data_IF_913451662318
#
_entry.id   IF_913451662318
#
_cell.length_a   1.000
_cell.length_b   1.000
_cell.length_c   1.000
_cell.angle_alpha   90.00
_cell.angle_beta   90.00
_cell.angle_gamma   90.00
#
_symmetry.space_group_name_H-M   'P 1'
#
loop_
_entity.id
_entity.type
_entity.pdbx_description
1 polymer ?
#
# COMPACT_ATOMS: atom_id res chain seq x y z
N UNK A 1 -7.67 4.12 -35.77
CA UNK A 1 -6.79 4.59 -36.90
C UNK A 1 -7.21 5.28 -37.59
N UNK A 2 -6.78 6.65 -37.84
CA UNK A 2 -7.04 7.58 -39.47
C UNK A 2 -7.41 6.95 -40.71
N UNK A 3 -8.08 7.33 -41.43
CA UNK A 3 -8.64 6.63 -42.47
C UNK A 3 -7.41 6.75 -43.56
N UNK A 4 -6.42 5.28 -43.82
CA UNK A 4 -6.10 5.57 -44.65
C UNK A 4 -4.41 5.66 -44.35
N UNK A 5 -4.15 5.64 -42.77
CA UNK A 5 -3.14 6.00 -42.00
C UNK A 5 -2.24 5.01 -41.91
N UNK A 6 -0.71 5.11 -42.12
CA UNK A 6 0.70 3.91 -42.17
C UNK A 6 -0.06 4.13 -40.30
N UNK A 7 0.25 2.41 -40.13
CA UNK A 7 0.63 2.01 -38.91
C UNK A 7 1.74 2.49 -38.02
N UNK A 8 2.62 2.57 -38.52
CA UNK A 8 3.68 2.76 -37.82
C UNK A 8 3.96 4.33 -37.97
N UNK A 9 3.18 5.04 -38.44
CA UNK A 9 3.13 6.13 -38.14
C UNK A 9 1.97 7.30 -37.57
N UNK A 10 1.20 6.22 -36.03
CA UNK A 10 0.10 6.25 -35.76
C UNK A 10 1.19 5.82 -34.01
N UNK A 11 0.70 6.87 -33.16
CA UNK A 11 1.00 7.15 -31.77
C UNK A 11 0.15 7.40 -31.04
N UNK A 12 -0.39 7.17 -29.89
CA UNK A 12 -0.57 7.19 -28.54
C UNK A 12 0.21 7.97 -27.43
N UNK A 13 -0.08 9.52 -27.95
CA UNK A 13 1.37 10.10 -26.84
C UNK A 13 0.78 10.55 -25.40
N UNK A 14 1.49 9.92 -24.31
CA UNK A 14 1.33 9.78 -22.82
C UNK A 14 1.84 10.63 -22.30
N UNK A 15 1.91 11.49 -21.19
CA UNK A 15 2.42 11.89 -20.45
C UNK A 15 3.01 10.88 -18.94
N UNK A 16 4.52 11.41 -18.25
CA UNK A 16 4.91 11.29 -17.23
C UNK A 16 5.88 12.10 -16.78
N UNK A 17 5.59 11.96 -14.86
CA UNK A 17 6.64 12.74 -14.06
C UNK A 17 7.93 11.66 -13.74
N UNK A 18 7.45 10.02 -14.28
CA UNK A 18 8.83 9.65 -13.84
C UNK A 18 8.98 8.31 -14.67
N UNK A 19 9.87 9.17 -15.70
CA UNK A 19 10.56 8.06 -16.66
C UNK A 19 10.93 6.76 -16.79
N UNK A 20 11.78 6.48 -15.32
CA UNK A 20 11.88 5.32 -15.56
C UNK A 20 11.00 4.48 -15.53
N UNK A 21 9.46 4.31 -14.85
CA UNK A 21 8.69 3.59 -14.96
C UNK A 21 8.26 3.23 -16.93
N UNK A 22 8.48 3.93 -17.71
CA UNK A 22 8.03 3.45 -19.07
C UNK A 22 8.90 2.02 -19.39
N UNK A 23 10.10 1.54 -19.35
CA UNK A 23 10.24 0.19 -19.62
C UNK A 23 9.12 -1.30 -18.74
N UNK A 24 8.46 -0.90 -17.42
CA UNK A 24 7.70 -1.64 -16.92
C UNK A 24 6.29 -1.02 -17.57
N UNK A 25 5.90 -0.47 -18.67
CA UNK A 25 4.75 0.01 -19.30
C UNK A 25 3.94 -1.09 -19.72
N UNK A 26 2.26 -1.46 -19.41
CA UNK A 26 1.79 -2.84 -19.83
C UNK A 26 0.43 -2.04 -20.46
N UNK A 27 0.05 -0.98 -20.08
CA UNK A 27 -1.39 -0.56 -20.77
C UNK A 27 -0.79 0.93 -20.88
N UNK A 28 -2.35 1.68 -21.48
CA UNK A 28 -2.33 3.48 -21.65
C UNK A 28 -3.69 3.38 -21.12
N UNK A 29 -4.02 4.07 -19.93
CA UNK A 29 -5.09 4.62 -19.05
C UNK A 29 -5.85 5.56 -20.40
N UNK A 30 -6.95 5.68 -20.28
CA UNK A 30 -8.02 6.91 -20.71
C UNK A 30 -9.16 6.76 -20.26
N UNK A 31 -9.99 8.20 -20.00
CA UNK A 31 -10.94 8.42 -18.98
C UNK A 31 -12.25 8.09 -20.51
N UNK A 32 -13.26 6.88 -19.54
CA UNK A 32 -14.61 6.84 -20.35
C UNK A 32 -14.99 7.78 -21.50
N UNK A 33 -15.38 8.94 -20.08
CA UNK A 33 -15.92 10.33 -20.83
C UNK A 33 -14.99 11.41 -21.27
N UNK A 34 -14.01 11.16 -21.43
CA UNK A 34 -13.50 12.44 -22.18
C UNK A 34 -13.27 12.30 -23.85
N UNK A 35 -12.87 13.12 -24.55
CA UNK A 35 -12.83 12.97 -26.02
C UNK A 35 -11.68 13.39 -26.34
N UNK A 36 -11.57 12.30 -27.17
CA UNK A 36 -10.10 12.22 -27.94
C UNK A 36 -10.32 12.30 -29.32
N UNK A 37 -8.94 12.90 -29.85
CA UNK A 37 -8.61 12.93 -31.16
C UNK A 37 -7.27 12.75 -31.97
N UNK A 38 -7.51 12.71 -33.08
CA UNK A 38 -6.36 12.29 -33.81
C UNK A 38 -5.51 13.93 -33.94
N UNK A 39 -4.41 14.09 -34.25
CA UNK A 39 -3.88 15.18 -34.28
C UNK A 39 -2.56 14.66 -35.60
N UNK A 40 -2.69 15.61 -36.42
CA UNK A 40 -1.83 14.97 -37.38
C UNK A 40 -0.06 16.07 -37.67
N UNK A 41 0.28 15.66 -37.95
CA UNK A 41 2.05 16.72 -37.58
C UNK A 41 2.77 16.21 -39.08
N UNK A 42 2.88 16.60 -40.55
CA UNK A 42 3.39 15.84 -41.13
C UNK A 42 2.69 15.20 -41.81
N UNK A 43 3.31 13.71 -41.20
CA UNK A 43 3.23 12.38 -41.96
C UNK A 43 2.48 11.22 -40.41
N UNK A 44 2.96 12.00 -39.38
CA UNK A 44 2.23 11.18 -38.75
C UNK A 44 1.20 11.70 -37.64
N UNK A 45 0.25 10.87 -36.98
CA UNK A 45 -0.71 11.22 -35.93
C UNK A 45 -1.13 10.40 -34.78
N UNK A 46 -0.79 11.44 -33.79
CA UNK A 46 -1.46 11.52 -32.68
C UNK A 46 -2.59 11.54 -31.55
N UNK A 47 -2.73 10.56 -31.04
CA UNK A 47 -3.82 10.60 -30.41
C UNK A 47 -3.66 10.93 -28.87
N UNK A 48 -4.49 12.22 -28.33
CA UNK A 48 -4.63 12.63 -27.53
C UNK A 48 -6.11 13.09 -27.06
N UNK A 49 -5.84 13.43 -26.08
CA UNK A 49 -7.30 14.18 -25.56
C UNK A 49 -7.45 15.51 -25.61
N UNK A 50 -8.59 15.92 -26.32
CA UNK A 50 -8.76 16.97 -27.32
C UNK A 50 -8.95 18.42 -26.85
N UNK A 51 -9.00 18.57 -25.33
CA UNK A 51 -9.12 19.76 -24.27
C UNK A 51 -7.24 20.23 -24.27
N UNK A 52 -6.56 19.05 -24.69
CA UNK A 52 -4.98 18.98 -24.22
C UNK A 52 -4.81 19.05 -25.30
N UNK A 53 -4.79 19.46 -27.14
CA UNK A 53 -3.99 19.36 -27.90
C UNK A 53 -3.26 20.67 -27.82
N UNK A 54 -3.60 21.78 -27.65
CA UNK A 54 -3.04 23.15 -27.65
C UNK A 54 -1.32 23.07 -26.52
N UNK A 55 -1.81 23.09 -25.46
CA UNK A 55 -0.63 23.16 -24.70
C UNK A 55 0.22 22.01 -24.74
N UNK A 56 -0.46 20.78 -25.38
CA UNK A 56 0.49 19.44 -25.77
C UNK A 56 1.30 20.01 -26.76
N UNK A 57 1.12 20.95 -27.71
CA UNK A 57 1.83 20.65 -28.90
C UNK A 57 2.48 22.14 -28.96
N UNK A 58 2.27 23.28 -28.06
CA UNK A 58 3.13 24.05 -27.14
C UNK A 58 4.38 23.52 -26.96
N UNK A 59 4.16 22.78 -25.61
CA UNK A 59 4.92 21.93 -25.02
C UNK A 59 6.07 21.22 -26.20
N UNK A 60 6.06 20.49 -27.01
CA UNK A 60 6.68 20.18 -28.28
C UNK A 60 7.11 21.06 -29.22
N UNK A 61 6.37 22.57 -29.14
CA UNK A 61 6.99 23.66 -29.82
C UNK A 61 6.82 23.24 -31.50
N UNK A 62 5.41 22.64 -31.47
CA UNK A 62 4.93 22.23 -32.87
C UNK A 62 3.83 23.42 -32.96
N UNK A 63 3.96 23.91 -34.21
CA UNK A 63 3.19 25.42 -34.64
C UNK A 63 2.59 24.45 -35.97
N UNK A 64 2.81 24.02 -36.72
CA UNK A 64 1.86 23.32 -37.42
C UNK A 64 1.52 22.01 -37.49
N UNK A 65 0.12 21.77 -37.15
CA UNK A 65 -0.44 20.48 -37.06
C UNK A 65 -1.75 20.74 -37.33
N UNK A 66 -2.51 19.57 -37.71
CA UNK A 66 -4.23 19.82 -37.62
C UNK A 66 -4.62 18.81 -37.00
N UNK A 67 -5.55 19.39 -36.32
CA UNK A 67 -6.45 18.54 -35.32
C UNK A 67 -7.95 17.76 -36.36
N UNK A 68 -7.94 16.13 -36.61
CA UNK A 68 -8.87 16.01 -37.40
C UNK A 68 -10.29 15.65 -37.05
N UNK A 69 -11.48 15.44 -37.60
CA UNK A 69 -12.67 15.83 -37.59
C UNK A 69 -13.11 14.91 -36.72
N UNK A 70 -12.59 13.83 -36.50
CA UNK A 70 -13.07 12.57 -35.70
C UNK A 70 -12.89 12.68 -34.75
N UNK A 71 -13.75 13.10 -33.57
CA UNK A 71 -14.25 12.80 -32.09
C UNK A 71 -14.07 11.41 -31.83
N UNK A 72 -13.53 11.00 -30.63
CA UNK A 72 -13.85 9.60 -30.13
C UNK A 72 -14.02 10.10 -28.68
N UNK A 73 -14.73 8.97 -28.13
CA UNK A 73 -14.76 9.24 -26.40
C UNK A 73 -14.06 8.07 -26.10
N UNK A 74 -12.98 8.25 -24.58
CA UNK A 74 -12.53 7.13 -24.00
C UNK A 74 -12.93 5.62 -24.16
N UNK A 75 -14.45 5.34 -23.86
CA UNK A 75 -14.86 4.32 -23.90
C UNK A 75 -14.85 3.66 -25.55
N UNK A 76 -15.00 4.66 -26.53
CA UNK A 76 -14.41 4.25 -28.23
C UNK A 76 -12.51 3.83 -28.29
N UNK A 77 -12.11 4.41 -27.40
CA UNK A 77 -10.71 3.73 -27.55
C UNK A 77 -10.23 2.29 -26.94
N UNK A 78 -11.14 2.04 -25.71
CA UNK A 78 -10.57 0.48 -24.97
C UNK A 78 -10.75 -0.67 -26.24
N UNK A 79 -9.94 -1.08 -25.74
CA UNK A 79 -9.33 -2.41 -26.26
C UNK A 79 -8.56 -2.04 -27.71
N UNK A 80 -8.16 -0.62 -28.12
CA UNK A 80 -6.94 -0.52 -29.42
C UNK A 80 -5.31 -0.71 -28.90
N UNK A 81 -4.73 -1.75 -29.47
CA UNK A 81 -3.26 -2.04 -29.04
C UNK A 81 -2.63 -1.25 -29.78
N UNK A 82 -1.67 -0.56 -28.96
CA UNK A 82 -0.12 0.19 -29.53
C UNK A 82 0.99 -1.00 -29.00
N UNK A 83 2.34 -0.60 -29.38
CA UNK A 83 3.31 -0.66 -29.57
C UNK A 83 4.36 -0.06 -28.57
N UNK A 84 4.64 -0.87 -27.21
CA UNK A 84 6.09 -0.52 -26.58
C UNK A 84 7.03 0.15 -27.17
N UNK A 85 7.22 1.62 -26.84
CA UNK A 85 8.45 1.70 -28.05
C UNK A 85 10.02 1.18 -27.56
N UNK A 86 10.07 0.84 -26.54
CA UNK A 86 11.35 -0.18 -26.66
C UNK A 86 11.29 -1.95 -26.86
N UNK A 87 10.24 -3.11 -26.20
CA UNK A 87 9.87 -3.71 -26.47
C UNK A 87 8.62 -4.20 -27.48
N UNK A 88 9.23 -5.63 -27.98
CA UNK A 88 7.83 -6.28 -28.51
C UNK A 88 6.78 -6.78 -27.55
N UNK A 89 5.67 -5.69 -27.15
CA UNK A 89 5.07 -5.74 -25.85
C UNK A 89 3.71 -5.28 -26.75
N UNK A 90 2.69 -5.49 -26.56
CA UNK A 90 1.06 -5.44 -26.65
C UNK A 90 0.67 -4.58 -25.42
N UNK A 91 0.36 -3.28 -26.24
CA UNK A 91 0.14 -2.26 -24.93
C UNK A 91 -1.40 -1.61 -25.16
N UNK A 92 -2.38 -2.64 -24.59
CA UNK A 92 -3.90 -2.18 -24.79
C UNK A 92 -4.32 -0.50 -24.42
N UNK A 93 -5.37 0.31 -24.58
CA UNK A 93 -5.77 1.13 -24.16
C UNK A 93 -6.95 0.33 -22.94
N UNK A 94 -6.36 1.25 -22.16
CA UNK A 94 -7.66 0.74 -21.06
C UNK A 94 -8.46 1.78 -20.60
N UNK A 95 -9.16 1.85 -19.63
CA UNK A 95 -10.29 2.91 -18.77
C UNK A 95 -10.05 3.29 -17.24
N UNK A 96 -9.12 4.04 -17.06
CA UNK A 96 -9.36 4.48 -15.46
C UNK A 96 -9.79 5.99 -15.14
N UNK A 97 -10.46 5.92 -14.30
CA UNK A 97 -11.30 7.20 -13.60
C UNK A 97 -10.31 8.59 -12.90
N UNK A 98 -9.05 7.74 -12.52
CA UNK A 98 -7.76 8.29 -12.47
C UNK A 98 -7.07 9.39 -13.15
N UNK A 99 -7.69 9.13 -14.70
CA UNK A 99 -7.26 10.16 -15.72
C UNK A 99 -7.57 11.28 -15.59
N UNK A 100 -7.11 12.41 -16.07
CA UNK A 100 -7.86 14.04 -15.82
C UNK A 100 -7.45 14.67 -16.96
N UNK A 101 -7.74 15.78 -16.82
CA UNK A 101 -7.55 17.20 -18.17
C UNK A 101 -6.69 18.07 -17.54
N UNK A 102 -6.46 17.59 -16.19
CA UNK A 102 -5.58 19.15 -15.82
C UNK A 102 -3.98 19.39 -16.03
N UNK A 103 -3.29 18.22 -16.32
CA UNK A 103 -2.08 18.34 -17.32
C UNK A 103 -1.67 16.72 -18.08
N UNK A 104 -0.46 17.04 -18.74
CA UNK A 104 -0.50 15.91 -19.83
C UNK A 104 -1.23 15.72 -20.68
N UNK A 105 -1.56 14.95 -21.44
CA UNK A 105 -2.20 14.36 -22.88
C UNK A 105 -3.45 13.84 -22.61
N UNK A 106 -4.30 13.59 -21.47
CA UNK A 106 -5.23 12.45 -21.58
C UNK A 106 -5.27 11.44 -21.15
N UNK A 107 -3.73 10.55 -21.79
CA UNK A 107 -4.00 9.52 -21.65
C UNK A 107 -1.81 9.52 -20.48
N UNK A 108 -2.40 8.66 -20.05
CA UNK A 108 -1.68 7.90 -18.79
C UNK A 108 -1.04 6.55 -18.89
N UNK A 109 0.85 6.45 -19.31
CA UNK A 109 0.95 5.08 -19.06
C UNK A 109 0.86 4.18 -18.08
N UNK A 110 0.81 3.12 -18.10
CA UNK A 110 -0.25 2.34 -16.91
C UNK A 110 1.07 1.06 -16.34
N UNK A 111 1.47 1.56 -15.22
CA UNK A 111 2.70 0.05 -14.89
C UNK A 111 2.19 -0.23 -13.44
N UNK A 112 1.46 -1.09 -13.55
CA UNK A 112 0.99 -1.74 -12.18
C UNK A 112 1.63 -2.36 -11.08
N UNK A 113 3.20 -2.42 -11.72
CA UNK A 113 4.58 -2.58 -10.64
C UNK A 113 4.58 -1.22 -9.51
N UNK A 114 4.25 -0.19 -10.66
CA UNK A 114 5.04 0.84 -9.49
C UNK A 114 3.70 2.34 -9.21
N UNK A 115 2.41 1.80 -9.36
CA UNK A 115 1.59 2.69 -9.04
C UNK A 115 -0.26 2.14 -8.08
N UNK A 116 -0.62 2.24 -7.75
CA UNK A 116 -2.17 2.32 -6.75
C UNK A 116 -2.53 2.14 -7.78
N UNK A 117 -3.03 2.99 -8.57
CA UNK A 117 -4.32 3.79 -9.47
C UNK A 117 -4.02 2.58 -10.55
N UNK A 118 -2.57 1.97 -11.32
CA UNK A 118 -2.06 1.54 -11.74
C UNK A 118 -2.52 0.17 -11.74
N UNK A 119 -2.07 -0.15 -10.31
CA UNK A 119 -2.53 -1.88 -10.04
C UNK A 119 -4.29 -1.65 -10.15
N UNK A 120 -4.47 -1.28 -9.38
CA UNK A 120 -6.46 -1.35 -9.13
C UNK A 120 -6.60 -1.05 -10.91
N UNK A 121 -6.57 -0.33 -11.66
CA UNK A 121 -7.39 0.07 -12.78
C UNK A 121 -6.35 -1.81 -13.65
N UNK A 122 -5.77 -2.33 -13.89
CA UNK A 122 -5.28 -3.20 -14.09
C UNK A 122 -5.72 -4.86 -13.49
N UNK A 123 -6.35 -4.71 -12.50
CA UNK A 123 -6.83 -5.97 -11.55
C UNK A 123 -8.41 -5.94 -12.43
N UNK A 124 -8.87 -4.81 -12.98
CA UNK A 124 -10.35 -5.12 -14.10
C UNK A 124 -9.98 -5.73 -15.18
N UNK A 125 -8.55 -5.58 -15.50
CA UNK A 125 -8.38 -6.16 -16.95
C UNK A 125 -7.74 -7.63 -16.49
N UNK A 126 -7.54 -7.91 -15.60
CA UNK A 126 -6.88 -9.05 -15.28
C UNK A 126 -7.18 -10.52 -16.53
N UNK A 127 -8.26 -10.48 -17.26
CA UNK A 127 -8.37 -11.75 -17.98
C UNK A 127 -7.61 -10.90 -19.48
N UNK A 128 -7.11 -9.82 -19.67
CA UNK A 128 -6.59 -9.10 -20.49
C UNK A 128 -4.91 -9.82 -20.69
N UNK A 129 -4.58 -10.43 -19.22
CA UNK A 129 -3.32 -10.61 -18.98
C UNK A 129 -2.44 -9.73 -18.27
N UNK A 130 -3.09 -8.65 -18.22
CA UNK A 130 -2.82 -7.46 -17.51
C UNK A 130 -2.22 -7.66 -16.26
N UNK A 131 -0.92 -7.52 -15.47
CA UNK A 131 -0.93 -7.62 -14.76
C UNK A 131 0.48 -7.50 -13.76
N UNK A 132 1.19 -7.09 -12.53
CA UNK A 132 2.51 -6.74 -12.45
C UNK A 132 3.36 -7.93 -13.14
N UNK A 133 4.69 -7.28 -13.40
CA UNK A 133 5.90 -8.02 -14.10
C UNK A 133 6.99 -8.72 -13.35
N UNK A 134 6.69 -7.37 -12.34
CA UNK A 134 7.91 -7.65 -11.38
C UNK A 134 9.34 -7.50 -11.95
N UNK A 135 9.18 -6.25 -12.03
CA UNK A 135 10.52 -5.65 -12.84
C UNK A 135 11.17 -4.49 -12.24
N UNK A 136 11.01 -4.49 -10.82
CA UNK A 136 12.32 -4.17 -9.42
C UNK A 136 11.93 -4.86 -8.22
N UNK A 137 13.61 -5.25 -7.99
CA UNK A 137 13.50 -5.97 -6.98
C UNK A 137 13.71 -4.84 -5.72
N UNK A 138 13.63 -5.81 -4.49
CA UNK A 138 13.65 -5.27 -3.08
C UNK A 138 15.07 -4.63 -3.02
N UNK A 139 15.71 -4.12 -4.11
CA UNK A 139 17.13 -3.38 -3.68
C UNK A 139 16.81 -1.68 -4.68
N UNK A 140 15.44 -1.62 -5.64
CA UNK A 140 15.62 -1.06 -6.08
C UNK A 140 15.72 -0.41 -7.47
N UNK A 141 16.58 -1.81 -7.96
CA UNK A 141 16.80 -2.62 -9.67
C UNK A 141 16.31 -3.10 -10.22
N UNK A 142 16.10 -3.01 -11.41
CA UNK A 142 15.59 -3.65 -12.71
C UNK A 142 16.71 -5.06 -12.54
N UNK A 143 15.05 -5.89 -12.81
CA UNK A 143 15.15 -7.05 -12.89
C UNK A 143 15.75 -7.79 -14.38
N UNK A 144 15.84 -8.52 -14.74
CA UNK A 144 15.93 -9.55 -16.05
C UNK A 144 14.73 -9.53 -16.96
N UNK A 145 13.90 -8.88 -16.35
CA UNK A 145 12.07 -8.20 -16.97
C UNK A 145 12.08 -6.97 -17.62
N UNK A 146 13.22 -6.14 -17.52
CA UNK A 146 13.69 -5.33 -18.11
C UNK A 146 14.82 -4.93 -19.06
N UNK A 147 14.90 -5.41 -20.34
CA UNK A 147 16.25 -5.87 -20.85
C UNK A 147 16.75 -4.33 -21.45
N UNK A 148 18.26 -4.06 -20.75
CA UNK A 148 19.18 -3.25 -21.27
C UNK A 148 19.25 -1.94 -20.50
N UNK A 149 18.28 -2.47 -19.19
CA UNK A 149 18.22 -1.63 -17.74
C UNK A 149 18.91 -2.45 -16.47
N UNK A 150 18.91 -3.75 -16.97
CA UNK A 150 19.20 -4.79 -15.51
C UNK A 150 20.23 -4.25 -14.88
N UNK A 151 19.73 -4.54 -13.25
CA UNK A 151 20.38 -4.15 -12.15
C UNK A 151 20.57 -2.67 -12.12
N UNK A 152 20.31 -2.17 -13.28
CA UNK A 152 20.26 -0.04 -12.69
C UNK A 152 19.15 0.32 -11.79
N UNK A 153 19.82 0.94 -10.34
CA UNK A 153 18.55 1.55 -10.24
C UNK A 153 17.96 2.03 -10.83
N UNK A 154 16.82 2.45 -9.90
CA UNK A 154 15.83 2.68 -10.97
C UNK A 154 15.73 4.54 -11.08
N UNK A 155 16.37 5.12 -10.11
CA UNK A 155 16.04 6.96 -10.10
C UNK A 155 17.42 7.42 -10.65
N UNK A 156 18.65 6.53 -10.84
CA UNK A 156 19.74 6.67 -11.96
C UNK A 156 19.12 6.65 -13.47
N UNK A 157 18.28 5.72 -14.05
CA UNK A 157 18.31 5.48 -15.17
C UNK A 157 16.58 6.59 -16.14
N UNK A 158 16.38 7.86 -15.26
CA UNK A 158 15.23 9.20 -15.77
C UNK A 158 16.24 9.18 -17.12
N UNK A 159 17.46 9.66 -16.85
CA UNK A 159 18.21 10.25 -17.86
C UNK A 159 18.17 9.07 -19.40
N UNK A 160 18.92 7.77 -18.69
CA UNK A 160 18.92 6.84 -19.66
C UNK A 160 17.96 6.31 -20.90
N UNK A 161 16.75 6.38 -20.12
CA UNK A 161 15.24 6.02 -20.74
C UNK A 161 14.65 7.30 -21.37
N UNK A 162 14.83 8.97 -21.10
CA UNK A 162 14.82 9.64 -21.98
C UNK A 162 15.31 9.58 -23.35
N UNK A 163 16.96 9.36 -22.93
CA UNK A 163 17.77 9.42 -24.22
C UNK A 163 17.56 7.97 -24.81
N UNK A 164 16.99 6.87 -24.28
CA UNK A 164 16.58 5.74 -25.71
C UNK A 164 15.25 6.11 -26.23
N UNK A 165 14.33 7.00 -25.22
CA UNK A 165 13.29 7.54 -26.06
C UNK A 165 13.48 8.32 -27.31
N UNK A 166 14.28 9.32 -27.06
CA UNK A 166 15.16 10.46 -28.41
C UNK A 166 15.41 9.67 -29.70
N UNK A 167 15.91 8.64 -29.11
CA UNK A 167 16.76 7.62 -30.10
C UNK A 167 16.06 6.92 -31.18
N UNK A 168 14.74 6.32 -30.65
CA UNK A 168 13.87 6.23 -30.97
C UNK A 168 12.80 6.86 -31.93
N UNK A 169 13.06 8.24 -31.55
CA UNK A 169 12.62 8.92 -32.15
C UNK A 169 11.21 8.94 -31.67
N UNK A 170 10.83 8.56 -30.63
CA UNK A 170 9.59 8.11 -29.83
C UNK A 170 9.59 9.38 -28.19
N UNK A 171 10.24 10.34 -28.54
CA UNK A 171 10.26 12.07 -27.43
C UNK A 171 9.30 12.73 -28.33
N UNK A 172 8.55 12.96 -27.64
CA UNK A 172 7.63 14.06 -28.46
C UNK A 172 8.62 15.31 -27.53
N UNK A 173 8.14 15.48 -26.39
CA UNK A 173 8.45 16.65 -25.78
C UNK A 173 9.57 16.26 -24.16
N UNK A 174 9.92 16.87 -23.71
CA UNK A 174 10.43 17.20 -22.29
C UNK A 174 11.05 18.35 -22.18
N UNK A 175 9.95 17.99 -20.80
CA UNK A 175 10.33 19.50 -19.64
C UNK A 175 10.48 19.13 -18.28
N UNK A 176 10.97 20.51 -17.91
CA UNK A 176 11.46 20.08 -16.23
C UNK A 176 10.30 21.03 -14.77
N UNK A 177 9.60 20.10 -13.87
CA UNK A 177 9.18 21.21 -13.31
C UNK A 177 9.12 20.70 -12.31
N UNK A 178 8.43 21.15 -10.98
CA UNK A 178 8.92 21.36 -9.65
C UNK A 178 7.50 20.59 -9.39
N UNK A 179 7.89 19.50 -8.96
CA UNK A 179 6.62 18.55 -8.01
C UNK A 179 6.41 18.19 -6.61
N UNK A 180 5.50 17.67 -5.79
CA UNK A 180 6.06 16.83 -4.74
C UNK A 180 6.43 15.45 -4.50
N UNK A 181 7.08 15.16 -4.56
CA UNK A 181 7.10 13.43 -4.23
C UNK A 181 7.71 13.31 -2.60
N UNK A 182 7.09 11.66 -2.83
CA UNK A 182 6.87 11.01 -1.53
C UNK A 182 8.08 10.45 -1.00
N UNK A 183 8.56 10.65 0.63
CA UNK A 183 9.85 10.37 0.84
C UNK A 183 9.67 9.82 2.29
N UNK A 184 10.56 8.79 2.43
CA UNK A 184 10.58 7.69 4.00
C UNK A 184 10.13 9.12 4.92
N UNK A 185 9.22 8.92 5.70
CA UNK A 185 9.33 9.86 7.18
C UNK A 185 10.73 9.67 8.09
N UNK A 186 11.36 8.41 7.82
CA UNK A 186 12.00 7.86 8.77
C UNK A 186 13.66 8.76 8.36
N UNK A 187 14.32 8.09 6.80
CA UNK A 187 15.25 8.69 6.51
C UNK A 187 15.65 9.45 5.75
N UNK A 188 14.19 9.84 5.03
CA UNK A 188 13.69 11.24 4.47
C UNK A 188 13.95 11.27 2.76
N UNK A 189 14.85 9.88 2.29
CA UNK A 189 14.88 9.44 0.54
C UNK A 189 13.80 9.25 0.37
N UNK A 190 13.39 9.59 -1.02
CA UNK A 190 12.80 9.45 -2.14
C UNK A 190 12.31 7.93 -1.76
N UNK A 191 11.03 8.07 -2.13
CA UNK A 191 10.52 6.02 -1.87
C UNK A 191 9.62 6.01 -3.47
N UNK A 192 9.44 4.58 -3.60
CA UNK A 192 8.73 3.89 -4.86
C UNK A 192 7.93 3.10 -4.49
N UNK A 193 6.89 2.72 -5.36
CA UNK A 193 5.43 2.54 -5.27
C UNK A 193 6.04 0.96 -5.50
N UNK A 194 5.94 -0.71 -5.31
CA UNK A 194 6.27 -1.28 -5.82
C UNK A 194 5.70 -2.30 -5.27
N UNK A 195 5.25 -3.69 -6.56
CA UNK A 195 4.18 -4.26 -6.50
C UNK A 195 5.02 -5.75 -5.85
N UNK A 196 4.50 -6.20 -4.83
CA UNK A 196 4.95 -7.05 -4.02
C UNK A 196 4.20 -8.61 -3.64
N UNK A 197 4.66 -9.37 -3.51
CA UNK A 197 3.27 -10.97 -2.91
C UNK A 197 3.75 -10.22 -1.69
N UNK A 198 2.15 -10.66 -1.05
CA UNK A 198 2.22 -10.11 0.47
C UNK A 198 0.77 -11.08 1.08
N UNK A 199 0.66 -11.58 2.34
CA UNK A 199 -0.24 -11.89 2.92
C UNK A 199 -0.96 -10.63 3.47
N UNK A 200 -2.10 -11.17 2.91
CA UNK A 200 -3.50 -10.14 3.49
C UNK A 200 -4.63 -11.22 4.43
N UNK A 201 -5.12 -10.71 5.31
CA UNK A 201 -6.15 -10.96 5.99
C UNK A 201 -7.22 -9.89 5.48
N UNK A 202 -8.14 -10.90 4.90
CA UNK A 202 -9.27 -10.69 4.03
C UNK A 202 -10.21 -10.12 5.50
N UNK A 203 -11.45 -8.84 5.29
CA UNK A 203 -12.02 -8.67 6.62
C UNK A 203 -13.41 -8.60 5.99
N UNK A 204 -13.52 -8.94 4.48
CA UNK A 204 -15.32 -8.89 4.05
C UNK A 204 -15.89 -9.84 4.78
N UNK A 205 -15.10 -11.48 5.12
CA UNK A 205 -16.01 -12.25 5.81
C UNK A 205 -16.23 -11.85 7.41
N UNK A 206 -15.95 -11.03 7.82
CA UNK A 206 -16.76 -10.32 8.92
C UNK A 206 -16.62 -9.33 9.29
N UNK A 207 -16.72 -8.12 8.24
CA UNK A 207 -16.85 -6.78 8.62
C UNK A 207 -17.93 -6.36 8.92
N UNK A 208 -18.96 -6.99 9.24
CA UNK A 208 -20.75 -6.42 9.69
C UNK A 208 -20.49 -6.91 10.92
N UNK A 209 -20.36 -8.11 11.47
CA UNK A 209 -19.70 -8.49 13.08
C UNK A 209 -18.80 -7.42 13.40
N UNK A 210 -18.02 -6.82 12.61
CA UNK A 210 -17.36 -5.99 13.83
C UNK A 210 -18.28 -4.76 13.93
N UNK A 211 -18.43 -4.26 12.62
CA UNK A 211 -19.30 -3.22 12.95
C UNK A 211 -20.55 -3.55 14.12
N UNK A 212 -20.87 -4.26 14.27
CA UNK A 212 -22.06 -4.76 15.00
C UNK A 212 -21.56 -5.05 16.33
N UNK A 213 -20.20 -5.41 16.16
CA UNK A 213 -19.88 -5.29 17.81
C UNK A 213 -19.14 -4.31 18.44
N UNK A 214 -18.92 -2.68 17.50
CA UNK A 214 -18.52 -1.55 17.78
C UNK A 214 -20.12 -0.97 18.46
N UNK A 215 -21.38 -1.46 18.54
CA UNK A 215 -22.32 -0.88 18.63
C UNK A 215 -22.50 -1.12 20.24
N UNK A 216 -22.10 -2.44 20.87
CA UNK A 216 -21.69 -3.24 22.22
C UNK A 216 -20.94 -2.44 22.82
N UNK A 217 -20.05 -1.29 22.22
CA UNK A 217 -19.10 -1.07 23.72
C UNK A 217 -19.47 0.27 23.84
N UNK A 218 -19.06 0.67 25.45
CA UNK A 218 -18.80 1.91 25.39
C UNK A 218 -17.84 2.93 25.36
N UNK A 219 -17.94 4.14 24.50
CA UNK A 219 -17.03 5.11 23.75
C UNK A 219 -17.04 6.33 24.83
N UNK A 220 -15.92 6.48 25.43
CA UNK A 220 -16.07 7.73 25.91
C UNK A 220 -14.41 8.32 25.63
N UNK A 221 -14.83 9.67 24.75
CA UNK A 221 -15.99 10.29 24.23
C UNK A 221 -16.78 9.66 23.23
N UNK A 222 -17.95 9.39 23.46
CA UNK A 222 -18.79 8.94 22.19
C UNK A 222 -18.63 9.51 20.74
N UNK A 223 -17.61 10.13 20.15
CA UNK A 223 -17.44 10.43 18.94
C UNK A 223 -16.29 9.62 18.64
N UNK A 224 -15.29 8.73 19.74
CA UNK A 224 -14.82 7.26 19.45
C UNK A 224 -15.69 6.63 18.32
N UNK A 225 -16.51 6.12 18.98
CA UNK A 225 -17.60 5.33 18.56
C UNK A 225 -17.60 5.40 16.75
N UNK A 226 -18.03 6.54 16.12
CA UNK A 226 -17.68 6.94 14.78
C UNK A 226 -16.70 6.78 14.05
N UNK A 227 -16.06 7.13 15.10
CA UNK A 227 -14.27 7.18 14.47
C UNK A 227 -13.94 5.75 13.85
N UNK A 228 -14.07 4.65 14.89
CA UNK A 228 -13.99 3.38 14.42
C UNK A 228 -14.94 2.47 13.73
N UNK A 229 -16.03 3.04 13.69
CA UNK A 229 -17.15 2.44 13.06
C UNK A 229 -16.96 3.08 10.99
N UNK A 230 -16.47 3.84 11.02
CA UNK A 230 -15.90 4.77 9.90
C UNK A 230 -14.59 4.10 9.37
N UNK A 231 -13.62 3.77 10.46
CA UNK A 231 -12.37 2.69 9.81
C UNK A 231 -12.27 1.48 9.66
N UNK A 232 -13.79 1.14 10.32
CA UNK A 232 -14.02 -0.34 9.62
C UNK A 232 -14.43 -0.54 8.18
N UNK A 233 -15.50 0.18 8.20
CA UNK A 233 -16.32 0.35 6.58
C UNK A 233 -15.84 0.27 5.81
N UNK A 234 -15.48 1.23 5.80
CA UNK A 234 -13.91 1.66 4.67
C UNK A 234 -12.94 0.93 4.35
N UNK A 235 -12.72 -0.14 5.51
CA UNK A 235 -11.83 -0.85 5.50
C UNK A 235 -11.63 -2.08 4.10
N UNK A 236 -9.69 -1.70 3.22
CA UNK A 236 -9.48 -2.95 2.78
C UNK A 236 -9.14 -4.01 3.42
N UNK A 237 -8.59 -5.11 2.93
CA UNK A 237 -8.11 -6.21 3.42
C UNK A 237 -6.90 -5.70 4.05
N UNK A 238 -6.31 -6.58 5.05
CA UNK A 238 -5.28 -6.20 6.15
C UNK A 238 -3.89 -6.95 5.56
N UNK A 239 -2.71 -5.91 4.91
CA UNK A 239 -2.17 -6.74 4.65
C UNK A 239 -1.01 -6.83 6.30
N UNK A 240 -1.09 -8.30 6.42
CA UNK A 240 -0.26 -8.36 7.61
C UNK A 240 1.10 -9.04 7.30
N UNK A 241 1.54 -9.13 6.33
CA UNK A 241 3.10 -9.62 6.19
C UNK A 241 4.28 -8.25 6.05
N UNK A 242 5.27 -8.41 6.65
CA UNK A 242 6.32 -7.32 7.28
C UNK A 242 7.59 -8.22 6.76
N UNK A 243 8.37 -7.42 5.88
CA UNK A 243 10.12 -8.07 5.25
C UNK A 243 10.63 -6.53 6.38
N UNK A 244 10.30 -8.00 7.43
CA UNK A 244 11.75 -7.14 8.75
C UNK A 244 12.24 -8.46 9.24
N UNK A 245 13.40 -8.57 9.89
CA UNK A 245 14.29 -9.08 10.77
C UNK A 245 13.51 -9.16 11.64
N UNK A 246 13.08 -8.49 12.56
CA UNK A 246 12.66 -8.38 14.45
C UNK A 246 10.79 -8.82 13.45
N UNK A 247 10.48 -10.14 14.47
CA UNK A 247 8.97 -9.68 14.85
C UNK A 247 8.77 -11.45 14.76
N UNK A 248 7.72 -11.65 14.76
CA UNK A 248 6.69 -12.80 14.78
C UNK A 248 6.76 -13.23 13.66
N UNK A 249 7.17 -14.82 13.36
CA UNK A 249 6.85 -15.37 11.90
C UNK A 249 5.68 -15.78 11.16
N UNK A 250 5.47 -16.00 10.43
CA UNK A 250 4.16 -16.27 9.73
C UNK A 250 4.23 -17.47 9.27
N UNK A 251 3.54 -18.54 10.20
CA UNK A 251 3.68 -20.06 10.33
C UNK A 251 3.13 -20.51 9.02
N UNK A 252 3.58 -20.29 7.65
CA UNK A 252 3.38 -20.77 6.29
C UNK A 252 4.48 -21.30 5.75
N UNK A 253 4.05 -22.22 5.25
CA UNK A 253 4.90 -23.32 4.34
C UNK A 253 4.67 -23.12 2.81
N UNK A 254 5.62 -23.17 1.44
CA UNK A 254 4.99 -23.12 0.56
C UNK A 254 6.08 -25.12 -0.14
N UNK A 255 4.65 -25.60 -1.04
CA UNK A 255 5.37 -26.52 -2.15
C UNK A 255 6.78 -26.34 -2.95
N UNK A 256 7.58 -26.80 -2.44
CA UNK A 256 8.44 -26.56 -4.34
C UNK A 256 7.95 -27.51 -5.40
N UNK A 257 6.96 -28.33 -5.19
CA UNK A 257 6.82 -29.31 -6.08
C UNK A 257 5.94 -28.52 -7.41
N UNK A 258 4.67 -28.12 -6.35
CA UNK A 258 3.91 -27.51 -7.03
C UNK A 258 3.83 -25.48 -6.72
N UNK A 259 3.83 -25.43 -5.93
CA UNK A 259 4.06 -24.25 -5.92
C UNK A 259 3.04 -23.31 -4.71
N UNK A 260 2.07 -24.62 -4.52
CA UNK A 260 1.11 -24.16 -3.54
C UNK A 260 1.53 -23.59 -1.97
N UNK A 261 1.01 -22.95 -1.22
CA UNK A 261 0.93 -22.64 0.28
C UNK A 261 0.01 -23.13 1.17
N UNK A 262 0.75 -23.83 2.01
CA UNK A 262 0.42 -24.79 3.05
C UNK A 262 0.31 -23.76 4.30
N UNK A 263 -1.50 -23.60 4.88
CA UNK A 263 -1.64 -23.66 6.47
C UNK A 263 -2.74 -24.28 6.48
N UNK A 264 -2.52 -25.20 7.03
CA UNK A 264 -3.85 -26.09 7.64
C UNK A 264 -3.88 -26.27 9.35
N UNK A 265 -4.55 -26.96 10.10
CA UNK A 265 -4.62 -26.70 11.57
C UNK A 265 -3.17 -28.17 11.75
N UNK A 266 -3.51 -28.87 11.02
CA UNK A 266 -2.02 -29.99 11.24
C UNK A 266 -0.77 -29.36 11.42
N UNK A 267 -0.15 -28.55 10.52
CA UNK A 267 1.17 -27.68 10.80
C UNK A 267 1.25 -26.83 11.51
N UNK A 268 -0.30 -25.88 11.95
CA UNK A 268 -0.37 -25.02 13.12
C UNK A 268 -0.53 -25.76 14.17
N UNK A 269 -1.06 -27.30 14.71
CA UNK A 269 -1.26 -27.73 15.43
C UNK A 269 0.15 -27.95 16.14
N UNK A 270 0.75 -28.85 15.05
CA UNK A 270 2.59 -28.91 15.46
C UNK A 270 3.11 -28.05 16.05
N UNK A 271 3.13 -26.72 15.31
CA UNK A 271 4.39 -25.42 15.48
C UNK A 271 3.46 -24.63 16.67
N UNK A 272 2.36 -24.96 17.14
CA UNK A 272 1.69 -23.97 18.55
C UNK A 272 2.58 -25.25 19.47
N UNK A 273 2.99 -26.51 19.38
CA UNK A 273 3.26 -27.32 20.55
C UNK A 273 4.77 -26.79 20.42
N UNK A 274 5.23 -27.13 19.39
CA UNK A 274 6.86 -26.14 19.04
C UNK A 274 7.03 -24.97 19.94
N UNK A 275 6.36 -23.82 19.60
CA UNK A 275 6.76 -22.60 19.67
C UNK A 275 6.37 -22.51 21.77
N UNK A 276 5.01 -23.33 21.75
CA UNK A 276 4.77 -23.39 23.32
C UNK A 276 6.05 -23.69 24.45
N UNK A 277 6.88 -24.35 24.13
CA UNK A 277 8.25 -25.05 24.29
C UNK A 277 9.28 -24.19 24.56
N UNK A 278 9.67 -23.60 22.89
CA UNK A 278 11.41 -22.88 22.49
C UNK A 278 10.32 -21.30 22.41
N UNK A 279 9.50 -20.81 22.23
CA UNK A 279 9.01 -19.22 21.76
C UNK A 279 9.20 -19.50 20.44
N UNK A 280 8.67 -18.15 19.84
CA UNK A 280 8.38 -17.90 17.87
C UNK A 280 10.07 -18.33 17.60
N UNK A 281 10.79 -17.83 18.24
CA UNK A 281 12.49 -18.23 17.76
C UNK A 281 12.73 -19.51 16.97
N UNK A 282 12.01 -20.73 17.32
CA UNK A 282 11.97 -21.71 16.89
C UNK A 282 11.52 -21.98 15.25
N UNK A 283 10.94 -20.99 14.61
CA UNK A 283 10.45 -20.82 13.44
C UNK A 283 12.25 -20.71 12.53
N UNK A 284 12.99 -19.84 13.30
CA UNK A 284 14.05 -19.52 12.65
C UNK A 284 15.52 -20.24 12.95
N UNK A 285 15.23 -20.62 14.08
CA UNK A 285 16.68 -22.02 14.47
C UNK A 285 16.85 -23.86 14.17
N UNK A 286 15.09 -23.64 13.44
CA UNK A 286 15.19 -24.86 12.54
C UNK A 286 14.79 -25.58 11.57
N UNK A 287 14.98 -26.09 10.41
CA UNK A 287 15.04 -26.27 9.22
C UNK A 287 13.38 -26.31 9.41
N UNK A 288 13.19 -26.64 7.84
CA UNK A 288 12.17 -26.76 7.46
C UNK A 288 11.52 -27.80 7.63
N UNK A 289 12.33 -29.09 7.23
CA UNK A 289 11.99 -30.56 7.90
C UNK A 289 11.71 -31.00 9.12
N UNK A 290 12.04 -29.85 10.35
CA UNK A 290 11.64 -30.51 11.70
C UNK A 290 10.66 -29.13 11.48
N UNK A 291 10.39 -28.09 11.30
CA UNK A 291 9.45 -27.77 11.83
C UNK A 291 7.95 -28.49 11.02
N UNK A 292 8.18 -28.98 10.16
CA UNK A 292 6.77 -29.99 9.41
C UNK A 292 6.57 -31.11 10.02
N UNK A 293 5.15 -31.43 10.68
CA UNK A 293 4.53 -32.99 10.89
C UNK A 293 5.96 -33.99 10.28
N UNK A 294 6.45 -35.12 11.11
CA UNK A 294 7.04 -36.31 10.63
C UNK A 294 5.99 -36.90 9.26
N UNK A 295 7.06 -36.89 8.14
CA UNK A 295 6.01 -37.50 7.00
C UNK A 295 5.20 -37.14 6.78
N UNK A 296 4.72 -35.84 6.71
CA UNK A 296 3.84 -34.67 5.80
C UNK A 296 4.33 -34.85 4.45
N UNK A 297 2.63 -34.40 4.07
CA UNK A 297 3.22 -34.43 2.57
C UNK A 297 2.07 -33.60 1.90
N UNK A 298 1.91 -32.76 1.00
CA UNK A 298 1.55 -31.68 0.18
C UNK A 298 -0.19 -32.21 0.07
N UNK A 299 -1.02 -31.54 0.30
CA UNK A 299 -2.61 -32.13 -0.07
C UNK A 299 -2.80 -32.21 -1.36
N UNK A 300 -2.08 -31.18 -1.97
CA UNK A 300 -2.14 -30.62 -3.42
C UNK A 300 -1.67 -31.97 -4.45
N UNK A 301 -0.42 -32.23 -4.10
CA UNK A 301 0.22 -32.87 -4.99
C UNK A 301 0.91 -34.37 -4.85
N UNK A 302 1.24 -33.97 -3.56
CA UNK A 302 1.62 -35.35 -2.58
C UNK A 302 3.21 -35.10 -2.67
N UNK A 303 3.62 -34.40 -2.95
CA UNK A 303 5.30 -33.62 -2.65
C UNK A 303 5.90 -33.86 -1.35
N UNK A 304 6.92 -33.22 -1.37
CA UNK A 304 7.82 -33.76 0.14
C UNK A 304 8.46 -32.32 0.57
N UNK A 305 8.99 -31.90 -0.21
CA UNK A 305 9.58 -30.52 -0.41
C UNK A 305 9.22 -29.23 -0.26
N UNK A 306 9.57 -28.84 1.07
CA UNK A 306 9.28 -27.77 1.61
C UNK A 306 10.00 -26.78 1.72
N UNK A 307 9.41 -25.20 1.45
CA UNK A 307 10.02 -23.70 2.09
C UNK A 307 9.11 -23.32 2.64
N UNK A 308 9.81 -22.58 4.03
CA UNK A 308 8.97 -21.73 4.99
C UNK A 308 8.77 -20.35 4.57
N UNK A 309 8.42 -19.99 4.92
CA UNK A 309 7.87 -18.14 4.73
C UNK A 309 9.10 -17.36 5.84
N UNK A 310 9.30 -16.39 5.07
CA UNK A 310 10.51 -15.42 5.80
C UNK A 310 10.03 -13.91 6.22
N UNK A 311 8.91 -13.39 5.89
CA UNK A 311 8.13 -12.62 6.24
C UNK A 311 7.84 -12.87 7.46
N UNK A 312 7.61 -11.64 8.65
CA UNK A 312 6.88 -11.95 9.99
C UNK A 312 6.18 -10.80 9.60
N UNK A 313 4.82 -11.27 10.85
CA UNK A 313 3.37 -10.38 11.08
C UNK A 313 3.96 -9.25 11.66
N UNK A 314 2.33 -8.18 10.76
CA UNK A 314 2.58 -6.76 11.29
C UNK A 314 2.49 -6.77 12.89
N UNK A 315 3.29 -6.25 13.83
CA UNK A 315 3.24 -5.80 14.92
C UNK A 315 1.79 -5.35 15.28
N UNK A 316 0.98 -4.96 15.10
CA UNK A 316 -0.21 -4.54 15.00
C UNK A 316 -1.23 -6.16 15.23
N UNK A 317 -1.09 -6.80 14.53
CA UNK A 317 -1.65 -8.07 14.57
C UNK A 317 -1.04 -8.57 15.80
N UNK A 318 0.47 -8.59 16.36
CA UNK A 318 0.65 -9.37 17.67
C UNK A 318 0.58 -8.70 18.51
N UNK A 319 -0.16 -7.29 18.60
CA UNK A 319 -0.35 -6.35 19.44
C UNK A 319 -2.07 -6.31 20.13
N UNK A 320 -2.57 -7.09 18.49
CA UNK A 320 -3.80 -7.03 18.68
C UNK A 320 -4.54 -8.53 19.30
N UNK A 321 -3.77 -9.20 19.28
CA UNK A 321 -3.99 -10.63 19.80
C UNK A 321 -3.68 -10.35 21.32
N UNK A 322 -3.25 -9.59 21.73
CA UNK A 322 -3.19 -9.73 23.44
C UNK A 322 -4.16 -10.16 24.54
N UNK A 323 -5.39 -9.84 23.62
CA UNK A 323 -6.72 -10.82 24.13
C UNK A 323 -6.89 -12.01 24.34
N UNK A 324 -5.90 -12.99 23.16
CA UNK A 324 -6.02 -14.12 23.14
C UNK A 324 -4.77 -14.89 23.85
N UNK A 325 -3.72 -14.49 24.25
CA UNK A 325 -2.46 -14.35 24.52
C UNK A 325 -2.08 -14.35 26.20
N UNK A 326 -3.12 -13.02 26.83
CA UNK A 326 -2.95 -12.83 28.15
C UNK A 326 -3.62 -12.79 28.49
N UNK A 327 -5.04 -11.93 27.77
CA UNK A 327 -6.40 -12.09 28.87
C UNK A 327 -7.43 -13.64 29.29
N UNK A 328 -7.20 -14.38 28.31
CA UNK A 328 -7.85 -15.46 28.05
C UNK A 328 -6.81 -16.41 29.17
N UNK A 329 -5.98 -16.48 29.50
CA UNK A 329 -4.74 -17.40 29.87
C UNK A 329 -4.12 -17.05 30.98
N UNK A 330 -4.55 -16.04 31.77
CA UNK A 330 -4.09 -15.41 32.76
C UNK A 330 -5.70 -15.56 34.03
N UNK A 331 -5.59 -16.33 34.50
CA UNK A 331 -6.45 -16.48 36.03
C UNK A 331 -7.02 -14.65 36.66
N UNK A 332 -6.34 -13.69 36.75
CA UNK A 332 -6.52 -13.02 37.50
C UNK A 332 -7.20 -11.83 36.47
N UNK A 333 -7.00 -12.53 35.51
CA UNK A 333 -7.88 -11.06 34.37
C UNK A 333 -9.34 -11.66 33.84
N UNK A 334 -10.23 -10.74 33.54
CA UNK A 334 -10.71 -10.47 32.88
C UNK A 334 -11.23 -10.68 31.21
N UNK A 335 -12.10 -11.62 30.20
CA UNK A 335 -12.27 -11.46 29.18
C UNK A 335 -13.51 -11.29 28.78
N UNK A 336 -14.35 -10.34 28.00
CA UNK A 336 -13.74 -9.05 27.49
C UNK A 336 -13.43 -8.55 29.05
N UNK A 337 -12.27 -7.55 28.44
CA UNK A 337 -11.69 -6.83 29.64
C UNK A 337 -12.79 -5.54 29.59
N UNK A 338 -12.62 -5.18 30.61
CA UNK A 338 -13.23 -3.68 31.26
C UNK A 338 -13.35 -2.58 30.54
N UNK A 339 -12.04 -2.19 30.20
CA UNK A 339 -11.74 -0.98 29.58
C UNK A 339 -10.28 -1.20 28.96
N UNK A 340 -10.18 -0.97 27.35
CA UNK A 340 -9.26 -0.40 26.92
C UNK A 340 -8.75 1.20 27.12
N UNK A 341 -7.62 1.83 27.39
CA UNK A 341 -7.37 3.16 28.04
C UNK A 341 -5.90 3.72 27.11
N UNK A 342 -6.21 4.53 25.93
CA UNK A 342 -5.02 5.22 25.11
C UNK A 342 -5.58 5.99 24.14
N UNK A 343 -4.30 6.77 23.78
CA UNK A 343 -4.61 8.05 22.96
C UNK A 343 -5.50 7.69 21.42
N UNK A 344 -5.73 8.65 21.14
CA UNK A 344 -6.88 8.93 19.70
C UNK A 344 -6.28 8.45 18.57
N UNK A 345 -4.82 8.26 18.53
CA UNK A 345 -4.20 7.51 17.52
C UNK A 345 -4.55 5.72 17.45
N UNK A 346 -4.82 5.52 18.78
CA UNK A 346 -5.35 3.55 18.86
C UNK A 346 -6.31 3.59 18.14
N UNK A 347 -7.05 4.07 17.69
CA UNK A 347 -8.37 3.94 16.99
C UNK A 347 -8.02 3.79 15.90
N UNK A 348 -6.79 3.84 15.05
CA UNK A 348 -5.83 3.17 13.46
C UNK A 348 -4.82 2.20 14.20
N UNK A 349 -4.78 2.15 15.23
CA UNK A 349 -3.67 1.05 16.04
C UNK A 349 -4.60 -0.08 16.71
N UNK A 350 -3.84 -0.21 17.99
CA UNK A 350 -4.46 -1.25 19.11
C UNK A 350 -6.03 -1.34 19.30
N UNK A 351 -6.74 -0.23 19.45
CA UNK A 351 -8.44 -0.46 19.64
C UNK A 351 -8.34 -0.67 18.11
N UNK A 352 -8.21 -0.63 16.93
CA UNK A 352 -8.76 -1.60 15.33
C UNK A 352 -8.74 -2.86 15.57
N UNK A 353 -6.91 -3.30 15.73
CA UNK A 353 -6.33 -4.58 15.20
C UNK A 353 -6.62 -5.34 16.85
N UNK A 354 -7.20 -5.17 17.34
CA UNK A 354 -7.46 -6.04 18.51
C UNK A 354 -9.17 -6.27 18.50
N UNK A 355 -9.85 -5.26 18.24
CA UNK A 355 -10.87 -5.46 17.98
C UNK A 355 -11.26 -6.77 16.55
N UNK A 356 -10.26 -6.33 15.52
CA UNK A 356 -10.53 -7.16 14.05
C UNK A 356 -10.39 -8.70 14.31
N UNK A 357 -9.77 -9.01 15.13
CA UNK A 357 -8.37 -10.18 15.87
C UNK A 357 -9.67 -10.99 16.73
N UNK A 358 -10.48 -10.03 17.57
CA UNK A 358 -11.04 -10.70 18.21
C UNK A 358 -12.74 -11.17 17.68
N UNK A 359 -13.12 -10.44 16.93
CA UNK A 359 -14.11 -10.32 16.54
C UNK A 359 -13.99 -11.73 15.43
N UNK A 360 -13.16 -11.68 14.07
CA UNK A 360 -12.41 -12.41 13.49
C UNK A 360 -12.47 -14.29 14.22
N UNK A 361 -12.06 -14.36 15.59
CA UNK A 361 -11.62 -15.90 16.15
C UNK A 361 -12.92 -15.63 17.26
N UNK A 362 -13.79 -14.81 17.94
CA UNK A 362 -14.75 -15.03 18.78
C UNK A 362 -16.07 -14.13 18.53
N UNK A 363 -16.09 -13.69 17.47
CA UNK A 363 -17.30 -12.90 17.29
C UNK A 363 -18.21 -11.57 18.24
N UNK A 364 -16.89 -11.12 18.98
CA UNK A 364 -17.09 -10.15 19.93
C UNK A 364 -15.90 -9.50 20.14
N UNK A 365 -16.38 -7.67 20.63
CA UNK A 365 -14.99 -7.09 20.67
C UNK A 365 -14.56 -7.89 22.42
N UNK A 366 -13.26 -7.23 22.33
CA UNK A 366 -12.28 -8.11 23.08
C UNK A 366 -12.13 -7.28 24.37
N UNK A 367 -13.43 -5.82 24.37
CA UNK A 367 -13.33 -4.96 25.59
C UNK A 367 -15.01 -4.15 25.73
N UNK A 368 -15.60 -3.96 26.81
CA UNK A 368 -16.68 -3.73 27.10
C UNK A 368 -16.36 -1.97 27.12
N UNK A 369 -15.28 -1.05 27.35
CA UNK A 369 -15.18 0.09 27.05
C UNK A 369 -13.88 0.33 26.67
N UNK A 370 -13.99 1.69 25.80
CA UNK A 370 -13.12 2.46 25.29
C UNK A 370 -12.72 4.06 25.86
N UNK A 371 -11.77 4.39 26.65
CA UNK A 371 -11.53 5.81 27.10
C UNK A 371 -10.37 6.29 26.33
N UNK A 372 -10.80 7.43 25.71
CA UNK A 372 -9.59 7.99 24.58
C UNK A 372 -9.45 9.28 25.43
N UNK A 373 -8.10 9.56 25.53
CA UNK A 373 -7.34 10.48 25.78
C UNK A 373 -6.98 11.16 24.75
N UNK A 374 -6.53 12.76 24.58
CA UNK A 374 -5.85 13.20 24.00
C UNK A 374 -4.20 13.52 24.09
N UNK A 375 -3.44 14.03 23.05
CA UNK A 375 -2.32 14.04 23.09
C UNK A 375 -1.64 14.95 24.25
N UNK A 376 -0.76 14.76 24.75
CA UNK A 376 0.38 15.51 25.59
C UNK A 376 1.00 16.68 24.52
N UNK A 377 0.81 17.73 24.79
CA UNK A 377 1.35 18.76 23.86
C UNK A 377 2.68 20.18 24.64
N UNK A 378 2.84 20.84 24.04
CA UNK A 378 3.91 21.79 24.20
C UNK A 378 2.91 23.08 24.29
N UNK A 379 3.55 23.83 25.05
CA UNK A 379 3.39 25.53 25.49
C UNK A 379 2.83 26.09 24.24
N UNK A 380 2.94 25.50 22.75
CA UNK A 380 2.28 25.97 21.62
C UNK A 380 1.05 25.27 21.19
N UNK A 381 1.04 24.32 21.48
CA UNK A 381 -0.09 23.27 21.28
C UNK A 381 0.39 22.19 20.40
N UNK A 382 1.81 21.83 20.29
CA UNK A 382 2.41 21.26 20.04
C UNK A 382 2.29 19.65 20.25
N UNK A 383 1.91 18.27 19.47
CA UNK A 383 1.81 17.06 19.84
C UNK A 383 3.43 17.18 20.15
N UNK A 384 4.10 16.54 21.91
CA UNK A 384 5.17 16.51 22.05
C UNK A 384 5.61 15.22 21.26
N UNK A 385 7.06 14.81 20.80
CA UNK A 385 7.67 13.63 20.57
C UNK A 385 9.12 13.83 20.35
N UNK A 386 9.43 12.79 20.91
CA UNK A 386 11.01 12.57 20.74
C UNK A 386 11.44 12.76 19.60
N UNK A 387 10.70 12.62 18.41
CA UNK A 387 11.54 13.35 17.14
C UNK A 387 11.86 14.81 17.07
N UNK A 388 11.16 15.43 17.89
CA UNK A 388 11.17 17.24 17.93
C UNK A 388 11.66 17.68 19.56
N UNK A 389 12.11 16.60 19.71
CA UNK A 389 12.85 17.07 21.40
C UNK A 389 12.16 17.60 22.65
N UNK A 390 11.10 18.01 22.41
CA UNK A 390 10.22 18.54 23.18
C UNK A 390 9.38 17.43 24.36
N UNK A 391 9.86 15.76 24.43
CA UNK A 391 9.36 15.57 25.58
C UNK A 391 9.98 16.31 26.75
N UNK A 392 8.79 16.53 28.01
CA UNK A 392 9.23 16.63 29.60
C UNK A 392 8.89 15.51 30.32
N UNK A 393 10.13 15.14 30.89
CA UNK A 393 10.29 13.99 31.64
C UNK A 393 9.72 14.26 32.63
N UNK A 394 8.84 13.25 33.30
CA UNK A 394 8.22 13.26 35.14
C UNK A 394 9.12 13.51 35.98
N UNK A 395 9.97 12.80 36.11
CA UNK A 395 11.24 13.52 36.87
C UNK A 395 11.84 15.16 36.86
N UNK A 396 11.99 15.99 35.50
CA UNK A 396 12.29 16.85 35.76
C UNK A 396 10.92 18.27 35.89
N UNK A 397 9.58 17.39 35.79
CA UNK A 397 8.54 17.95 36.34
C UNK A 397 8.32 17.55 38.15
N UNK A 398 8.51 16.32 38.44
CA UNK A 398 8.67 15.94 39.86
C UNK A 398 9.87 17.17 40.61
N UNK A 399 10.85 17.30 40.24
CA UNK A 399 11.64 18.20 40.61
C UNK A 399 11.33 19.41 41.30
N UNK A 400 10.39 20.42 40.44
CA UNK A 400 9.71 21.53 40.36
C UNK A 400 8.31 21.49 40.58
N UNK A 401 7.43 20.47 41.02
CA UNK A 401 6.32 20.53 41.50
C UNK A 401 6.06 18.77 42.32
N UNK A 402 5.21 19.27 43.32
CA UNK A 402 4.94 17.78 43.66
C UNK A 402 4.41 16.56 43.01
N UNK A 403 5.11 15.44 43.26
CA UNK A 403 4.57 14.50 42.08
C UNK A 403 3.04 14.01 42.70
N UNK A 404 2.54 14.42 43.30
CA UNK A 404 0.73 14.87 43.77
C UNK A 404 -0.01 15.67 42.76
N UNK A 405 0.86 17.18 42.55
CA UNK A 405 0.08 17.78 41.54
C UNK A 405 0.67 17.15 40.06
N UNK A 406 1.60 16.80 39.45
CA UNK A 406 1.83 15.89 38.59
C UNK A 406 0.63 15.22 37.97
N UNK A 407 0.71 13.86 39.47
CA UNK A 407 -0.40 13.08 38.98
C UNK A 407 -1.67 13.43 38.88
N UNK A 408 -2.37 14.64 39.48
CA UNK A 408 -3.72 14.48 39.40
C UNK A 408 -3.97 15.78 38.20
N UNK A 409 -2.58 16.51 37.32
CA UNK A 409 -2.82 17.16 36.79
C UNK A 409 -3.08 16.21 34.99
N UNK A 410 -2.14 14.96 35.10
CA UNK A 410 -2.21 13.48 34.04
C UNK A 410 -3.61 13.24 34.23
N UNK A 411 -4.30 13.25 35.64
CA UNK A 411 -5.84 12.66 35.70
C UNK A 411 -6.66 13.75 35.42
N UNK A 412 -6.56 14.87 35.37
CA UNK A 412 -7.52 16.02 34.65
C UNK A 412 -7.46 15.87 33.25
N UNK A 413 -6.74 15.66 32.73
CA UNK A 413 -6.19 15.51 31.45
C UNK A 413 -7.52 14.32 30.22
N UNK A 414 -8.34 14.14 31.17
CA UNK A 414 -9.36 13.46 30.53
C UNK A 414 -10.28 13.70 29.50
N UNK A 415 -10.07 13.03 28.18
CA UNK A 415 -11.09 13.00 27.41
C UNK A 415 -11.33 13.90 26.27
N UNK A 416 -11.23 15.60 26.86
CA UNK A 416 -11.86 16.64 26.21
C UNK A 416 -10.76 17.38 25.90
N UNK A 417 -9.31 17.21 25.90
CA UNK A 417 -8.65 18.47 25.32
C UNK A 417 -6.84 17.60 25.45
N UNK A 418 -6.70 18.10 24.95
CA UNK A 418 -4.80 18.17 24.67
C UNK A 418 -4.02 18.87 25.76
N UNK A 419 -3.56 18.19 26.47
CA UNK A 419 -3.11 19.07 26.98
C UNK A 419 -1.17 19.84 27.53
N UNK A 420 -1.35 21.01 27.59
CA UNK A 420 -0.30 21.61 27.70
C UNK A 420 0.41 20.52 28.83
N UNK A 421 1.47 20.68 28.98
CA UNK A 421 2.71 20.27 30.29
C UNK A 421 3.77 21.84 30.55
N UNK A 422 2.74 23.08 31.15
CA UNK A 422 4.26 24.21 30.87
C UNK A 422 5.18 24.17 32.62
N UNK A 423 6.19 24.64 32.32
CA UNK A 423 6.86 24.64 33.64
C UNK A 423 6.48 26.24 34.18
N UNK A 424 6.01 26.40 35.13
CA UNK A 424 5.69 27.23 35.73
C UNK A 424 6.75 27.98 36.13
N UNK A 425 7.58 29.31 35.58
CA UNK A 425 8.38 29.68 35.50
C UNK A 425 8.49 30.73 37.53
#
# INVERSE_FOLDING_TARGET
MPKGADPDKVFALIWTTTPWTIPCNVAISANENFEYVWVRIGDEYLLMAKDLVEPTMKAGKVDDYEVLPDVMTGKQLEGLVFKHPFYDRKVPIILGDHVTLETGTGLVHTAPDHGQDDFDVCKKYASWGLKPLGTVDGTGRYTDKVPGFEGQFVFDTNVPVIKKLAELGALFAKSTFRHQYPHCWRCKEPIIYRATEQWFASVDGFRQKALDAIDTVKWIPSWGHDRIYNMIHDRGDWCISRQRVWGVPIPIFYCEDCGEHIINDETIAHLQKMFAKEGSDTWWMHDVKELMPEGYKCPHCGGTHFRKETDIMDVWFDSGCTHQGVLKNDPDLDYPCEMYLEGSDQHRGWFNSSLLTSVAVNGYAPYKSVLTHGFTVDGEGRKMSKSVATPSLPRKSSKNTALTSCACGYRRLTTRVISACRRRS
#
